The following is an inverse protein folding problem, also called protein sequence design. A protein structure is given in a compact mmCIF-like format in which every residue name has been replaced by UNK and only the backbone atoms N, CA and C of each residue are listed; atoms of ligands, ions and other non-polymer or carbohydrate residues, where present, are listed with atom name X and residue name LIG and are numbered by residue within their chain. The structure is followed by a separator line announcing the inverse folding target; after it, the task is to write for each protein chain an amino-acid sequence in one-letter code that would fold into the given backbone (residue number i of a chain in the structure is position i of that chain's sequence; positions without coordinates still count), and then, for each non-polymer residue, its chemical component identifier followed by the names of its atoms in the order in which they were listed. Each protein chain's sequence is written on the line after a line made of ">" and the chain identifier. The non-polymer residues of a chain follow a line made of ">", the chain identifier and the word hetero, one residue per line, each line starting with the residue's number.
data_IF_598320329798
#
_entry.id   IF_598320329798
#
_cell.length_a   1.000
_cell.length_b   1.000
_cell.length_c   1.000
_cell.angle_alpha   90.00
_cell.angle_beta   90.00
_cell.angle_gamma   90.00
#
_symmetry.space_group_name_H-M   'P 1'
#
loop_
_entity.id
_entity.type
_entity.pdbx_description
1 polymer ?
#
# COMPACT_ATOMS: atom_id res chain seq x y z
N UNK A 1 4.88 6.53 15.04
CA UNK A 1 5.09 7.27 13.94
C UNK A 1 3.54 8.00 12.98
N UNK A 2 4.02 8.64 12.58
CA UNK A 2 2.79 9.33 11.45
C UNK A 2 3.28 9.73 9.72
N UNK A 3 2.87 9.04 9.28
CA UNK A 3 3.05 10.18 7.79
C UNK A 3 1.96 10.45 7.09
N UNK A 4 2.29 11.56 6.87
CA UNK A 4 1.45 12.36 6.49
C UNK A 4 -0.31 12.57 7.19
N UNK A 5 -1.02 12.98 6.41
CA UNK A 5 -2.64 13.85 7.33
C UNK A 5 -3.94 14.04 6.67
N UNK A 6 -3.53 13.56 5.21
CA UNK A 6 -4.83 14.10 4.81
C UNK A 6 -4.43 15.26 4.43
N UNK A 7 -5.61 16.24 3.84
CA UNK A 7 -5.87 17.42 3.59
C UNK A 7 -6.82 18.47 4.94
N UNK A 8 -6.57 20.13 4.87
CA UNK A 8 -6.87 20.41 5.97
C UNK A 8 -8.08 20.08 7.22
N UNK A 9 -9.22 19.76 6.07
CA UNK A 9 -10.43 19.17 6.32
C UNK A 9 -10.41 17.75 7.33
N UNK A 10 -9.54 16.98 7.46
CA UNK A 10 -8.84 15.78 8.08
C UNK A 10 -8.27 15.78 9.13
N UNK A 11 -7.88 17.17 9.26
CA UNK A 11 -7.18 17.47 10.59
C UNK A 11 -8.53 17.13 12.32
N UNK A 12 -9.49 17.42 12.25
CA UNK A 12 -10.41 16.35 13.07
C UNK A 12 -10.20 15.13 13.02
N UNK A 13 -10.47 14.96 12.17
CA UNK A 13 -10.36 12.82 12.23
C UNK A 13 -9.00 12.34 12.36
N UNK A 14 -8.11 13.35 11.91
CA UNK A 14 -6.39 12.50 13.03
C UNK A 14 -6.25 12.80 14.31
N UNK A 15 -6.77 14.29 14.81
CA UNK A 15 -7.11 14.38 16.17
C UNK A 15 -8.28 12.94 16.86
N UNK A 16 -8.74 13.00 16.19
CA UNK A 16 -9.90 12.32 16.85
C UNK A 16 -9.43 10.63 16.85
N UNK A 17 -8.71 10.39 15.57
CA UNK A 17 -7.91 8.86 15.43
C UNK A 17 -6.76 8.72 17.00
N UNK A 18 -6.19 9.51 16.76
CA UNK A 18 -4.96 9.69 18.26
C UNK A 18 -5.60 9.45 19.35
N UNK A 19 -6.54 10.27 19.57
CA UNK A 19 -7.59 10.52 20.75
C UNK A 19 -7.87 9.13 21.36
N UNK A 20 -8.81 8.48 20.29
CA UNK A 20 -9.47 7.44 20.60
C UNK A 20 -8.37 6.16 20.61
N UNK A 21 -7.06 6.00 20.50
CA UNK A 21 -5.73 4.99 20.03
C UNK A 21 -5.29 5.65 21.68
N UNK A 22 -5.81 6.30 22.81
CA UNK A 22 -4.58 6.97 23.22
C UNK A 22 -3.36 7.51 23.14
N UNK A 23 -2.94 7.94 21.76
CA UNK A 23 -1.63 8.01 21.51
C UNK A 23 -1.39 9.30 21.43
N UNK A 24 -0.83 9.39 22.68
CA UNK A 24 -0.12 11.26 23.03
C UNK A 24 1.27 11.70 22.57
N UNK A 25 2.08 10.34 22.28
CA UNK A 25 3.66 11.06 21.71
C UNK A 25 3.67 10.00 20.49
N UNK A 26 4.34 10.64 19.69
CA UNK A 26 4.65 10.28 18.26
C UNK A 26 6.20 10.40 17.92
N UNK A 27 6.93 9.34 18.07
CA UNK A 27 8.29 9.27 18.29
C UNK A 27 8.53 10.22 16.65
N UNK A 28 7.75 10.06 14.93
CA UNK A 28 7.91 10.96 14.03
C UNK A 28 6.89 11.02 13.79
N UNK A 29 6.99 12.03 13.00
CA UNK A 29 5.91 12.76 12.24
C UNK A 29 6.48 13.23 10.79
N UNK A 30 5.75 12.67 9.68
CA UNK A 30 6.66 12.94 8.57
C UNK A 30 5.63 13.57 7.05
N UNK A 31 5.74 14.80 7.22
CA UNK A 31 4.97 15.28 5.58
C UNK A 31 6.22 14.95 4.39
N UNK A 32 5.61 13.70 3.62
CA UNK A 32 6.39 13.15 2.98
C UNK A 32 6.82 14.48 1.66
N UNK A 33 6.00 15.48 1.49
CA UNK A 33 6.26 16.71 1.15
C UNK A 33 5.25 18.06 0.57
N UNK A 34 5.04 18.93 0.17
CA UNK A 34 4.72 20.57 0.99
C UNK A 34 2.82 20.40 0.51
N UNK A 35 2.66 19.73 -0.38
CA UNK A 35 1.28 19.73 -0.66
C UNK A 35 -0.14 19.23 0.31
N UNK A 36 -1.11 19.89 0.37
CA UNK A 36 -2.43 20.00 1.47
C UNK A 36 -2.36 18.51 1.69
N UNK A 37 -3.12 17.74 0.43
CA UNK A 37 -3.48 16.77 0.55
C UNK A 37 -2.44 15.95 1.41
N UNK A 38 -1.52 16.00 1.80
CA UNK A 38 -0.16 15.31 2.48
C UNK A 38 -0.33 16.02 4.17
N UNK A 39 -0.02 17.20 3.89
CA UNK A 39 0.39 17.85 5.20
C UNK A 39 -0.65 18.54 5.85
N UNK A 40 -1.84 18.97 5.04
CA UNK A 40 -3.36 19.76 5.71
C UNK A 40 -3.86 19.25 6.97
N UNK A 41 -3.59 17.58 7.41
CA UNK A 41 -4.46 16.80 8.60
C UNK A 41 -3.48 17.08 9.89
N UNK A 42 -2.19 17.17 9.56
CA UNK A 42 -0.84 17.11 10.68
C UNK A 42 -1.25 18.42 11.79
N UNK A 43 -1.69 19.25 11.41
CA UNK A 43 -2.15 20.11 12.47
C UNK A 43 -3.22 19.63 13.77
N UNK A 44 -3.99 18.58 13.66
CA UNK A 44 -4.64 18.20 13.88
C UNK A 44 -3.88 17.00 14.98
N UNK A 45 -3.05 16.61 14.64
CA UNK A 45 -2.04 15.56 15.07
C UNK A 45 -1.51 15.89 16.04
N UNK A 46 -1.04 16.94 15.88
CA UNK A 46 0.19 18.33 16.86
C UNK A 46 -0.83 18.72 17.90
N UNK A 47 -2.31 19.05 17.88
CA UNK A 47 -3.22 19.75 19.09
C UNK A 47 -3.47 18.57 20.09
N UNK A 48 -3.69 17.10 19.44
CA UNK A 48 -3.48 16.18 20.26
C UNK A 48 -2.30 15.55 20.67
N UNK A 49 -1.07 14.97 20.04
CA UNK A 49 0.06 14.56 20.82
C UNK A 49 1.24 15.17 20.37
N UNK A 50 2.11 15.12 21.28
CA UNK A 50 3.56 16.24 21.06
C UNK A 50 4.30 15.04 20.04
N UNK A 51 5.49 15.31 19.41
CA UNK A 51 5.73 15.16 18.24
C UNK A 51 7.21 15.15 19.20
N UNK A 52 8.01 13.88 19.13
CA UNK A 52 9.75 13.59 19.04
C UNK A 52 10.67 14.86 17.76
N UNK A 53 9.83 14.52 16.56
CA UNK A 53 11.02 14.91 15.80
C UNK A 53 9.56 15.21 14.52
N UNK A 54 9.67 15.92 13.64
CA UNK A 54 8.92 16.23 12.45
C UNK A 54 9.93 16.47 10.85
N UNK A 55 9.83 15.75 10.32
CA UNK A 55 10.64 15.42 9.20
C UNK A 55 9.69 16.19 7.86
N UNK A 56 10.45 16.50 6.74
CA UNK A 56 9.38 17.55 5.79
C UNK A 56 10.54 17.32 4.98
N UNK A 57 10.43 17.18 3.45
CA UNK A 57 11.58 18.24 2.63
C UNK A 57 12.09 19.59 2.85
N UNK A 58 11.04 20.22 2.75
CA UNK A 58 11.36 21.81 2.87
C UNK A 58 10.61 22.35 4.46
N UNK A 59 11.32 23.53 4.59
CA UNK A 59 10.94 24.02 5.74
C UNK A 59 10.08 25.88 5.70
N UNK A 60 9.51 25.63 4.54
CA UNK A 60 9.16 26.87 3.83
C UNK A 60 8.19 26.63 2.43
N UNK A 61 7.28 26.45 2.66
CA UNK A 61 6.39 26.55 0.95
C UNK A 61 5.25 27.51 0.77
N UNK A 62 4.58 28.08 -0.31
CA UNK A 62 3.88 28.82 -0.46
C UNK A 62 2.43 28.74 -0.24
N UNK A 63 1.82 28.15 0.49
CA UNK A 63 0.79 27.69 1.14
C UNK A 63 0.05 27.82 2.24
N UNK A 64 -0.87 28.35 2.60
CA UNK A 64 -2.08 28.37 4.07
C UNK A 64 -1.91 26.56 4.48
N UNK A 65 -1.68 25.93 4.35
CA UNK A 65 -1.76 24.56 4.38
C UNK A 65 -0.24 23.98 5.30
N UNK A 66 0.92 24.80 4.86
CA UNK A 66 2.30 24.30 5.09
C UNK A 66 2.73 25.73 6.01
N UNK A 67 1.92 26.59 5.85
CA UNK A 67 1.90 27.62 6.92
C UNK A 67 1.44 27.18 8.49
N UNK A 68 0.23 26.60 8.63
CA UNK A 68 -0.45 26.11 9.31
C UNK A 68 0.66 24.45 9.60
N UNK A 69 0.86 23.99 9.39
CA UNK A 69 1.53 22.69 9.39
C UNK A 69 2.64 23.01 10.30
N UNK A 70 3.75 23.96 9.64
CA UNK A 70 5.44 24.19 10.34
C UNK A 70 4.70 24.70 11.40
N UNK A 71 3.79 26.14 11.85
CA UNK A 71 3.15 26.72 12.50
C UNK A 71 3.07 25.77 14.15
N UNK A 72 2.47 24.50 13.58
CA UNK A 72 1.97 23.47 14.51
C UNK A 72 2.64 22.26 15.11
N UNK A 73 3.65 22.13 14.34
CA UNK A 73 4.98 21.72 14.39
C UNK A 73 6.24 22.27 15.38
N UNK A 74 6.60 23.76 14.90
CA UNK A 74 6.99 24.64 15.92
C UNK A 74 6.17 24.72 17.30
N UNK A 75 5.23 24.65 17.61
CA UNK A 75 4.60 24.88 18.84
C UNK A 75 4.43 23.51 19.76
N UNK A 76 4.42 22.29 19.26
CA UNK A 76 5.01 21.24 19.80
C UNK A 76 6.47 20.69 20.15
N UNK A 77 7.41 21.79 19.62
CA UNK A 77 9.03 21.90 20.54
C UNK A 77 9.62 21.50 19.61
N UNK A 78 9.32 20.96 18.18
CA UNK A 78 10.43 20.20 17.37
C UNK A 78 10.97 20.92 16.10
N UNK A 79 9.91 21.68 15.88
CA UNK A 79 9.91 22.48 14.50
C UNK A 79 10.40 21.40 13.50
N UNK A 80 10.37 21.81 11.96
CA UNK A 80 10.48 21.01 10.61
C UNK A 80 12.23 20.47 10.75
N UNK A 81 12.36 19.60 10.59
CA UNK A 81 13.88 18.72 10.58
C UNK A 81 13.81 18.03 8.78
N UNK A 82 14.43 18.33 8.02
CA UNK A 82 15.21 18.17 6.42
C UNK A 82 16.20 16.82 6.99
N UNK A 83 15.72 15.56 6.49
CA UNK A 83 16.52 14.08 6.78
C UNK A 83 17.35 14.63 5.42
N UNK A 84 18.56 13.65 5.58
CA UNK A 84 19.35 12.99 4.05
C UNK A 84 18.83 11.55 4.29
N UNK A 85 19.17 11.50 2.92
CA UNK A 85 19.50 10.07 2.20
C UNK A 85 20.20 9.04 2.91
N UNK A 86 20.02 8.12 3.21
CA UNK A 86 20.73 7.26 4.32
C UNK A 86 20.35 7.48 5.53
N UNK A 87 19.76 8.59 6.51
CA UNK A 87 19.56 8.89 7.61
C UNK A 87 18.78 7.30 8.10
N UNK A 88 18.87 7.56 9.30
CA UNK A 88 18.10 6.43 10.12
C UNK A 88 17.62 6.48 11.46
N UNK A 89 16.40 6.13 11.83
CA UNK A 89 16.01 6.25 13.13
C UNK A 89 14.92 5.23 13.67
N UNK A 90 15.60 4.88 15.02
CA UNK A 90 15.06 3.77 15.51
C UNK A 90 13.45 3.90 15.99
N UNK A 91 12.11 2.97 15.34
CA UNK A 91 11.40 2.73 16.09
C UNK A 91 10.76 1.91 16.31
N UNK A 92 11.01 1.82 17.85
CA UNK A 92 10.59 0.55 18.63
C UNK A 92 11.49 -0.79 18.35
N UNK A 93 11.14 -1.88 18.10
CA UNK A 93 12.53 -2.56 17.29
C UNK A 93 12.25 -2.49 15.76
N UNK A 94 11.67 -1.72 15.10
CA UNK A 94 12.03 -1.21 13.55
C UNK A 94 12.78 -0.28 13.70
N UNK A 95 13.17 -0.16 12.38
CA UNK A 95 14.17 1.22 11.70
C UNK A 95 13.55 1.76 10.32
N UNK A 96 13.48 3.22 10.72
CA UNK A 96 13.06 4.00 9.65
C UNK A 96 14.33 4.36 8.50
N UNK A 97 14.46 4.03 7.97
CA UNK A 97 15.31 4.60 6.74
C UNK A 97 15.04 5.54 5.46
N UNK A 98 15.99 6.37 5.40
CA UNK A 98 15.80 7.45 4.11
C UNK A 98 16.06 6.85 2.91
N UNK A 99 15.45 6.52 2.14
CA UNK A 99 15.67 6.03 0.72
C UNK A 99 15.86 7.00 -0.26
N UNK A 100 15.23 8.04 -0.59
CA UNK A 100 15.20 8.77 -1.81
C UNK A 100 14.25 10.34 -0.93
N UNK A 101 15.07 11.53 -1.38
CA UNK A 101 15.17 13.09 -1.43
C UNK A 101 15.57 13.75 -2.58
N UNK A 102 14.99 13.37 -3.35
CA UNK A 102 15.45 14.56 -4.58
C UNK A 102 14.82 16.31 -4.91
N UNK A 103 15.90 16.65 -4.70
CA UNK A 103 15.46 17.78 -5.14
C UNK A 103 14.75 18.43 -6.43
N UNK A 104 14.40 19.66 -6.40
CA UNK A 104 13.80 20.56 -7.92
C UNK A 104 12.92 21.23 -6.99
N UNK A 105 12.52 21.91 -8.27
CA UNK A 105 11.17 22.61 -7.75
C UNK A 105 9.45 22.16 -8.41
N UNK A 106 9.85 20.89 -8.62
CA UNK A 106 8.44 20.30 -8.09
C UNK A 106 8.24 19.23 -7.05
N UNK A 107 7.05 20.00 -6.46
CA UNK A 107 6.91 19.77 -5.29
C UNK A 107 7.02 17.89 -4.77
N UNK A 108 6.19 17.03 -5.61
CA UNK A 108 6.32 15.82 -5.73
C UNK A 108 7.10 15.06 -5.75
N UNK A 109 8.02 15.49 -7.05
CA UNK A 109 9.26 14.76 -6.69
C UNK A 109 10.49 15.19 -5.44
N UNK A 110 10.26 16.18 -4.58
CA UNK A 110 10.68 16.39 -3.58
C UNK A 110 10.37 15.42 -2.29
N UNK A 111 9.25 14.17 -2.50
CA UNK A 111 8.74 13.63 -1.86
C UNK A 111 10.00 12.95 -0.67
N UNK A 112 9.33 12.35 0.18
CA UNK A 112 10.44 11.69 1.71
C UNK A 112 10.37 10.62 0.79
N UNK A 113 10.78 9.68 0.27
CA UNK A 113 10.52 8.02 0.31
C UNK A 113 11.41 7.23 1.46
N UNK A 114 11.02 6.50 2.22
CA UNK A 114 11.05 5.52 3.52
C UNK A 114 10.81 4.31 3.55
N UNK A 115 11.77 3.53 4.33
CA UNK A 115 11.53 2.13 4.35
C UNK A 115 11.55 2.21 5.94
N UNK A 116 9.93 1.20 6.37
CA UNK A 116 10.54 0.95 7.46
C UNK A 116 10.75 -0.36 7.69
N UNK A 117 11.36 -1.09 8.25
CA UNK A 117 12.23 -2.52 8.65
C UNK A 117 11.99 -3.26 9.79
N UNK A 118 11.05 -4.46 10.23
CA UNK A 118 11.12 -4.83 11.17
C UNK A 118 11.17 -6.41 10.73
N UNK A 119 12.26 -6.78 11.46
CA UNK A 119 12.43 -8.10 10.80
C UNK A 119 13.12 -8.56 9.93
N UNK A 120 11.95 -9.54 9.05
CA UNK A 120 11.86 -10.36 7.76
C UNK A 120 11.06 -8.90 6.67
N UNK A 121 10.16 -8.74 7.69
CA UNK A 121 9.04 -7.80 6.65
C UNK A 121 9.36 -6.31 6.74
N UNK A 122 9.09 -5.60 5.72
CA UNK A 122 9.64 -4.16 5.27
C UNK A 122 8.13 -3.62 4.68
N UNK A 123 8.06 -1.96 5.13
CA UNK A 123 6.85 -1.24 4.61
C UNK A 123 8.06 -0.27 3.41
N UNK A 124 7.47 0.26 2.72
CA UNK A 124 7.69 1.14 1.07
C UNK A 124 6.70 2.39 1.73
N UNK A 125 7.45 3.70 1.87
CA UNK A 125 6.51 4.96 1.40
C UNK A 125 7.12 5.45 0.39
N UNK A 126 6.27 6.05 -0.76
CA UNK A 126 7.13 7.32 -1.34
C UNK A 126 6.51 8.14 -1.75
N UNK A 127 5.74 8.44 -1.02
CA UNK A 127 4.85 9.98 -1.14
C UNK A 127 4.32 9.87 -2.68
N UNK A 128 4.53 11.31 -3.03
CA UNK A 128 4.00 11.53 -4.73
C UNK A 128 5.50 11.58 -5.62
N UNK A 129 6.61 10.97 -4.94
CA UNK A 129 7.49 10.92 -6.03
C UNK A 129 7.10 10.11 -7.19
N UNK A 130 7.67 11.07 -8.16
CA UNK A 130 7.21 10.83 -9.58
C UNK A 130 8.30 10.25 -10.30
N UNK A 131 8.87 9.91 -11.91
CA UNK A 131 9.50 9.36 -12.60
C UNK A 131 11.15 9.91 -12.11
N UNK A 132 11.32 11.21 -11.89
CA UNK A 132 12.42 11.70 -11.84
C UNK A 132 13.27 11.07 -10.44
N UNK A 133 12.62 11.62 -9.21
CA UNK A 133 12.65 11.10 -8.21
C UNK A 133 13.12 9.62 -7.85
N UNK A 134 12.16 8.83 -8.60
CA UNK A 134 12.07 7.12 -9.22
C UNK A 134 13.61 6.69 -9.19
N UNK A 135 13.68 7.56 -10.68
CA UNK A 135 15.32 7.31 -11.11
C UNK A 135 16.44 7.64 -10.45
N UNK A 136 16.25 8.46 -9.63
CA UNK A 136 17.51 8.88 -9.01
C UNK A 136 17.36 8.20 -7.75
N UNK A 137 16.24 7.33 -7.04
CA UNK A 137 16.32 6.56 -6.35
C UNK A 137 17.21 5.21 -6.99
N UNK A 138 16.54 4.83 -8.05
CA UNK A 138 17.41 3.44 -9.11
C UNK A 138 18.84 3.51 -8.92
N UNK A 139 19.02 4.91 -9.44
CA UNK A 139 20.72 5.20 -9.86
C UNK A 139 21.67 4.99 -8.64
N UNK A 140 21.40 5.46 -7.00
CA UNK A 140 21.40 5.38 -5.87
C UNK A 140 21.97 4.17 -5.69
N UNK A 141 21.13 2.76 -6.49
CA UNK A 141 21.79 1.35 -5.62
C UNK A 141 21.03 1.44 -4.09
N UNK A 142 20.26 2.06 -3.93
CA UNK A 142 19.14 1.76 -2.08
C UNK A 142 18.82 -0.01 -2.77
N UNK A 143 18.59 -0.41 -1.32
CA UNK A 143 17.67 -1.91 -1.54
C UNK A 143 16.38 -1.20 -1.39
N UNK A 144 15.37 -1.67 -2.38
CA UNK A 144 13.99 -0.69 -2.54
C UNK A 144 13.29 -1.95 -2.16
N UNK A 145 13.61 -3.54 -2.12
CA UNK A 145 13.12 -4.70 -1.63
C UNK A 145 11.97 -4.67 -0.39
N UNK A 146 11.30 -4.78 -0.93
CA UNK A 146 9.94 -4.36 0.27
C UNK A 146 8.41 -5.44 0.39
N UNK A 147 8.23 -5.62 1.33
CA UNK A 147 6.94 -6.30 1.63
C UNK A 147 5.69 -5.61 1.00
N UNK A 148 5.66 -4.65 1.52
CA UNK A 148 4.19 -3.27 1.38
C UNK A 148 4.74 -2.33 0.85
N UNK A 149 4.15 -1.67 -0.11
CA UNK A 149 4.51 -0.77 -0.80
C UNK A 149 3.12 0.45 -0.50
N UNK A 150 3.08 0.99 -0.27
CA UNK A 150 2.13 2.52 -0.34
C UNK A 150 2.39 2.52 -2.00
N UNK A 151 1.33 3.04 -2.99
CA UNK A 151 1.66 3.54 -3.89
C UNK A 151 2.19 5.08 -4.02
N UNK A 152 2.60 5.27 -5.30
CA UNK A 152 3.06 7.19 -5.15
C UNK A 152 1.57 7.29 -5.65
N UNK A 153 2.00 8.78 -5.19
CA UNK A 153 0.97 9.82 -6.12
C UNK A 153 -0.52 9.17 -6.14
N UNK A 154 -0.78 8.70 -5.11
CA UNK A 154 -2.28 8.42 -5.25
C UNK A 154 -2.52 7.25 -6.28
N UNK A 155 -1.67 6.51 -7.22
CA UNK A 155 -2.08 5.88 -7.93
C UNK A 155 -2.09 6.26 -9.51
N UNK A 156 -1.13 7.85 -9.23
CA UNK A 156 -0.88 8.25 -11.15
C UNK A 156 -0.20 7.48 -11.43
N UNK A 157 -0.22 7.83 -13.00
CA UNK A 157 0.70 7.10 -14.16
C UNK A 157 2.08 7.87 -13.98
N UNK A 158 2.36 8.59 -13.46
CA UNK A 158 3.55 9.45 -13.15
C UNK A 158 4.45 8.89 -12.29
N UNK A 159 4.07 7.71 -11.17
CA UNK A 159 4.52 7.26 -10.33
C UNK A 159 4.64 5.76 -10.88
N UNK A 160 5.21 5.03 -9.93
CA UNK A 160 5.09 3.81 -9.04
C UNK A 160 5.45 3.06 -11.01
N UNK A 161 6.93 3.46 -11.49
CA UNK A 161 6.69 2.86 -12.65
C UNK A 161 7.60 1.60 -12.89
N UNK A 162 7.62 0.68 -13.70
CA UNK A 162 7.90 -0.63 -13.76
C UNK A 162 9.07 -1.19 -13.35
N UNK A 163 10.50 -0.12 -13.72
CA UNK A 163 11.96 0.03 -13.30
C UNK A 163 11.85 -0.04 -11.98
N UNK A 164 10.86 1.07 -11.04
CA UNK A 164 10.90 1.47 -9.44
C UNK A 164 10.44 -0.33 -9.14
N UNK A 165 8.94 -0.33 -9.71
CA UNK A 165 8.07 -1.63 -9.11
C UNK A 165 8.63 -2.83 -8.89
N UNK A 166 9.76 -3.06 -10.32
CA UNK A 166 10.36 -4.50 -10.46
C UNK A 166 11.60 -4.27 -9.00
N UNK A 167 12.44 -3.37 -8.73
CA UNK A 167 13.40 -3.36 -7.56
C UNK A 167 12.70 -3.49 -6.43
N UNK A 168 11.66 -3.10 -6.40
CA UNK A 168 10.82 -2.98 -4.82
C UNK A 168 10.39 -4.50 -4.51
N UNK A 169 9.45 -5.27 -5.66
CA UNK A 169 8.63 -6.71 -5.92
C UNK A 169 8.18 -6.34 -4.49
N UNK A 170 7.01 -6.07 -4.26
CA UNK A 170 6.40 -5.93 -3.17
C UNK A 170 5.30 -7.16 -3.54
N UNK A 171 5.15 -7.63 -2.16
CA UNK A 171 3.86 -8.71 -2.06
C UNK A 171 2.13 -8.16 -2.21
N UNK A 172 2.06 -6.94 -1.39
CA UNK A 172 1.27 -6.08 -1.13
C UNK A 172 1.21 -4.64 -1.32
N UNK A 173 0.44 -3.86 -2.26
CA UNK A 173 0.56 -2.24 -2.70
C UNK A 173 -0.63 -1.66 -2.21
N UNK A 174 -0.79 -0.85 -1.68
CA UNK A 174 -1.81 -0.17 -0.73
C UNK A 174 -2.31 1.32 -1.60
N UNK A 175 -3.18 1.84 -2.10
CA UNK A 175 -3.44 3.06 -2.56
C UNK A 175 -4.27 4.09 -2.06
N UNK A 176 -3.77 4.85 -1.32
CA UNK A 176 -4.60 5.95 -0.54
C UNK A 176 -5.14 7.37 -1.58
N UNK A 177 -6.66 6.80 -1.37
CA UNK A 177 -7.30 7.29 -2.76
C UNK A 177 -8.75 7.31 -2.48
N UNK A 178 -9.06 8.62 -2.62
CA UNK A 178 -10.74 9.24 -2.66
C UNK A 178 -11.81 8.27 -3.56
N UNK A 179 -12.64 8.26 -3.06
CA UNK A 179 -13.83 7.98 -4.75
C UNK A 179 -14.40 9.23 -4.76
N UNK A 180 -14.30 8.72 -5.86
CA UNK A 180 -14.97 9.65 -6.86
C UNK A 180 -14.54 11.22 -7.01
N UNK A 181 -12.38 10.66 -6.87
CA UNK A 181 -11.59 12.17 -7.11
C UNK A 181 -11.35 12.17 -8.72
N UNK A 182 -11.43 13.62 -8.69
CA UNK A 182 -10.90 14.45 -9.69
C UNK A 182 -9.74 14.38 -10.85
N UNK A 183 -9.32 13.45 -10.30
CA UNK A 183 -7.72 12.83 -11.19
C UNK A 183 -7.78 11.41 -11.76
N UNK A 184 -9.27 10.97 -11.68
CA UNK A 184 -9.40 9.35 -11.75
C UNK A 184 -8.56 8.39 -11.76
N UNK A 185 -7.66 8.49 -10.18
CA UNK A 185 -6.66 7.27 -9.67
C UNK A 185 -7.76 7.34 -9.10
N UNK A 186 -6.88 5.38 -9.08
CA UNK A 186 -5.78 5.27 -9.43
C UNK A 186 -5.98 5.13 -11.12
N UNK A 187 -4.99 5.14 -11.53
CA UNK A 187 -5.28 4.99 -13.34
C UNK A 187 -5.10 3.78 -13.88
N UNK A 188 -5.58 3.85 -15.37
CA UNK A 188 -5.16 2.23 -15.77
C UNK A 188 -4.11 1.50 -16.18
N UNK A 189 -2.83 2.52 -16.09
CA UNK A 189 -2.19 2.45 -16.11
C UNK A 189 -0.45 1.70 -14.80
N UNK A 190 -0.93 2.25 -13.75
CA UNK A 190 -0.38 1.91 -12.36
C UNK A 190 -1.18 0.58 -12.66
N UNK A 191 -2.68 0.48 -12.49
CA UNK A 191 -3.49 -0.87 -12.06
C UNK A 191 -2.42 -1.31 -12.27
N UNK A 192 -1.95 -1.28 -14.13
CA UNK A 192 -1.66 -2.14 -14.62
C UNK A 192 -0.20 -2.57 -14.57
N UNK A 193 0.28 -1.90 -14.28
CA UNK A 193 1.37 -2.11 -13.75
C UNK A 193 2.05 -3.23 -12.81
N UNK A 194 1.18 -2.98 -11.55
CA UNK A 194 0.73 -3.55 -10.38
C UNK A 194 -0.02 -5.24 -10.57
N UNK A 195 -0.78 -5.24 -11.99
CA UNK A 195 -1.40 -6.65 -12.03
C UNK A 195 0.07 -7.11 -12.52
N UNK A 196 0.47 -6.71 -13.45
CA UNK A 196 1.99 -7.45 -14.36
C UNK A 196 2.88 -8.15 -13.15
N UNK A 197 3.08 -7.20 -12.21
CA UNK A 197 3.91 -7.31 -11.08
C UNK A 197 3.31 -8.61 -9.95
N UNK A 198 1.72 -9.02 -10.32
CA UNK A 198 1.37 -10.01 -9.43
C UNK A 198 1.57 -9.42 -8.33
N UNK A 199 0.94 -8.30 -7.99
CA UNK A 199 0.75 -7.50 -6.50
C UNK A 199 -0.22 -7.34 -6.07
N UNK A 200 -0.92 -8.31 -5.05
CA UNK A 200 -2.13 -7.90 -3.93
C UNK A 200 -2.65 -6.75 -3.64
N UNK A 201 -3.34 -6.09 -4.19
CA UNK A 201 -3.84 -4.42 -4.34
C UNK A 201 -4.98 -4.16 -3.26
N UNK A 202 -4.85 -3.32 -2.81
CA UNK A 202 -5.80 -2.50 -1.43
C UNK A 202 -5.93 -1.24 -1.88
N UNK A 203 -7.34 -0.92 -2.18
CA UNK A 203 -7.23 0.74 -1.84
C UNK A 203 -8.30 0.91 -1.08
N UNK A 204 -8.11 2.96 -0.41
CA UNK A 204 -8.81 3.75 0.88
C UNK A 204 -10.25 3.46 0.24
N UNK A 205 -10.41 3.79 -1.28
CA UNK A 205 -11.95 4.25 -1.66
C UNK A 205 -12.88 3.00 -1.75
N UNK A 206 -12.34 2.18 -1.66
CA UNK A 206 -13.45 0.74 -1.98
C UNK A 206 -12.64 -0.30 -0.27
N UNK A 207 -12.19 -0.20 0.04
CA UNK A 207 -11.80 -1.20 1.83
C UNK A 207 -12.05 0.35 2.85
N UNK A 208 -12.06 1.24 2.64
CA UNK A 208 -12.06 1.71 4.04
C UNK A 208 -10.71 2.23 4.96
N UNK A 209 -10.48 1.70 5.61
CA UNK A 209 -9.33 1.58 6.50
C UNK A 209 -8.77 0.44 6.23
N UNK A 210 -7.63 0.48 6.33
CA UNK A 210 -6.80 -1.40 5.87
C UNK A 210 -5.46 -0.83 6.76
N UNK A 211 -5.46 -2.30 7.76
CA UNK A 211 -4.50 -2.28 8.58
C UNK A 211 -3.68 -3.76 8.09
N UNK A 212 -2.77 -3.59 8.54
CA UNK A 212 -1.41 -4.45 8.19
C UNK A 212 -0.70 -4.89 9.26
N UNK A 213 -0.32 -5.75 9.99
CA UNK A 213 0.26 -5.99 11.11
C UNK A 213 1.46 -7.41 10.84
N UNK A 214 2.80 -6.71 11.20
CA UNK A 214 3.70 -7.04 10.85
C UNK A 214 4.12 -8.28 12.44
N UNK A 215 4.41 -9.25 12.28
CA UNK A 215 4.67 -9.97 13.61
C UNK A 215 6.86 -9.89 13.42
N UNK A 216 7.20 -9.38 11.96
CA UNK A 216 8.63 -9.28 11.81
C UNK A 216 8.88 -10.72 11.40
N UNK A 217 7.94 -11.57 10.49
CA UNK A 217 8.74 -12.46 9.99
C UNK A 217 7.45 -12.57 8.51
N UNK A 218 5.90 -12.45 9.27
CA UNK A 218 4.66 -12.58 8.42
C UNK A 218 3.99 -11.15 8.44
N UNK A 219 3.39 -10.87 7.30
CA UNK A 219 2.40 -9.67 7.43
C UNK A 219 0.93 -9.94 7.07
N UNK A 220 0.03 -9.64 7.87
CA UNK A 220 -1.67 -10.07 8.43
C UNK A 220 -2.44 -8.96 7.50
N UNK A 221 -3.29 -8.93 7.22
CA UNK A 221 -4.36 -7.53 6.80
C UNK A 221 -5.51 -8.33 6.93
N UNK A 222 -5.71 -6.84 7.50
CA UNK A 222 -7.58 -6.83 7.54
C UNK A 222 -8.18 -5.42 6.89
N UNK A 223 -9.38 -5.25 6.57
CA UNK A 223 -10.01 -4.19 5.74
C UNK A 223 -11.33 -4.04 6.80
N UNK A 224 -11.82 -2.18 6.23
CA UNK A 224 -13.55 -1.94 7.30
C UNK A 224 -14.24 -2.96 5.92
N UNK A 225 -14.02 -2.80 4.58
CA UNK A 225 -15.10 -3.16 3.38
C UNK A 225 -14.41 -4.28 3.16
N UNK A 226 -14.67 -4.95 2.11
CA UNK A 226 -14.60 -5.80 1.12
C UNK A 226 -14.90 -5.56 0.10
N UNK A 227 -13.74 -5.56 -0.64
CA UNK A 227 -13.65 -5.48 -2.38
C UNK A 227 -13.47 -6.78 -3.42
N UNK A 228 -14.32 -6.79 -4.73
CA UNK A 228 -14.03 -7.33 -5.65
C UNK A 228 -12.71 -7.82 -6.34
N UNK A 229 -11.85 -8.25 -6.89
CA UNK A 229 -10.77 -8.04 -7.53
C UNK A 229 -10.90 -7.63 -8.58
N UNK A 230 -11.98 -7.83 -9.66
CA UNK A 230 -12.31 -6.54 -10.84
C UNK A 230 -12.66 -5.47 -10.18
N UNK A 231 -13.31 -4.90 -9.46
CA UNK A 231 -13.33 -3.66 -8.44
C UNK A 231 -12.04 -3.06 -8.59
N UNK A 232 -11.25 -3.48 -7.29
CA UNK A 232 -9.76 -3.34 -7.48
C UNK A 232 -8.89 -2.43 -8.55
N UNK A 233 -9.28 -3.70 -9.62
CA UNK A 233 -8.43 -3.15 -10.96
C UNK A 233 -9.38 -2.58 -11.61
N UNK A 234 -10.47 -2.10 -11.24
CA UNK A 234 -11.29 -0.79 -12.25
C UNK A 234 -10.54 0.54 -11.72
N UNK A 235 -9.84 1.51 -13.21
CA UNK A 235 -9.48 2.50 -12.82
C UNK A 235 -10.52 3.88 -11.69
N UNK A 236 -9.79 4.90 -11.18
CA UNK A 236 -10.49 5.37 -10.25
C UNK A 236 -11.91 6.32 -11.23
N UNK A 237 -12.65 6.96 -10.48
CA UNK A 237 -13.71 7.46 -10.76
C UNK A 237 -15.35 6.83 -10.07
N UNK A 238 -16.19 6.72 -11.20
CA UNK A 238 -17.47 6.28 -10.20
C UNK A 238 -17.59 4.84 -10.29
N UNK A 239 -17.35 4.24 -9.02
CA UNK A 239 -17.85 2.88 -8.11
C UNK A 239 -18.74 3.12 -7.55
N UNK A 240 -19.87 2.89 -7.77
CA UNK A 240 -21.55 2.71 -6.98
C UNK A 240 -20.85 1.89 -6.06
N UNK A 241 -20.36 2.08 -4.82
CA UNK A 241 -19.94 0.84 -3.72
C UNK A 241 -21.86 0.63 -3.53
N UNK A 242 -22.23 -0.51 -3.64
CA UNK A 242 -23.67 -0.83 -3.30
C UNK A 242 -23.11 -1.61 -1.86
N UNK A 243 -23.99 -1.29 -0.98
CA UNK A 243 -23.96 -2.05 0.44
C UNK A 243 -24.09 -2.86 0.29
N UNK A 244 -23.51 -4.15 1.18
CA UNK A 244 -23.60 -5.59 1.09
C UNK A 244 -25.03 -5.74 1.53
N UNK A 245 -25.04 -6.38 0.57
CA UNK A 245 -26.55 -7.65 0.58
C UNK A 245 -26.87 -8.10 2.30
N UNK A 246 -26.88 -7.31 3.25
CA UNK A 246 -26.94 -8.44 4.25
C UNK A 246 -28.31 -9.48 3.92
N UNK A 247 -27.74 -10.40 3.40
CA UNK A 247 -28.48 -11.52 3.68
C UNK A 247 -28.28 -12.63 4.55
N UNK A 248 -29.77 -12.63 5.46
CA UNK A 248 -29.98 -13.61 6.76
C UNK A 248 -28.97 -14.77 6.84
N UNK A 249 -28.47 -14.57 7.76
CA UNK A 249 -28.03 -16.58 8.12
C UNK A 249 -28.83 -17.25 8.02
N UNK A 250 -28.90 -17.84 7.45
CA UNK A 250 -29.11 -19.50 7.05
C UNK A 250 -29.35 -20.21 8.29
N UNK A 251 -30.17 -20.66 9.62
CA UNK A 251 -30.38 -21.27 10.48
C UNK A 251 -29.55 -22.43 10.53
N UNK A 252 -29.01 -23.07 11.75
CA UNK A 252 -27.92 -24.15 11.39
C UNK A 252 -28.78 -25.63 11.36
N UNK A 253 -28.71 -25.91 9.65
CA UNK A 253 -29.03 -26.83 9.43
C UNK A 253 -27.66 -28.28 10.46
N UNK A 254 -28.02 -29.28 10.83
CA UNK A 254 -27.49 -30.26 11.56
C UNK A 254 -27.41 -31.18 10.83
N UNK A 255 -26.27 -31.58 9.91
CA UNK A 255 -26.02 -32.93 9.31
C UNK A 255 -24.34 -32.81 8.89
N UNK A 256 -23.83 -33.88 9.77
CA UNK A 256 -22.32 -33.75 9.61
C UNK A 256 -22.38 -35.13 8.57
N UNK A 257 -21.67 -34.47 7.87
CA UNK A 257 -20.53 -35.75 6.85
C UNK A 257 -19.13 -34.98 6.69
N UNK A 258 -18.68 -35.77 6.76
CA UNK A 258 -16.73 -35.04 6.42
C UNK A 258 -16.28 -35.41 5.07
N UNK A 259 -16.03 -34.41 4.37
CA UNK A 259 -15.21 -34.60 3.03
C UNK A 259 -14.51 -33.32 3.02
N UNK A 260 -13.10 -33.88 2.29
CA UNK A 260 -11.85 -32.83 2.52
C UNK A 260 -12.52 -31.33 1.37
N UNK A 261 -12.82 -30.19 1.66
CA UNK A 261 -13.14 -29.12 0.42
C UNK A 261 -11.80 -28.97 -0.15
N UNK A 262 -11.44 -29.43 -0.79
CA UNK A 262 -10.25 -29.16 -1.98
C UNK A 262 -10.82 -28.17 -3.13
N UNK A 263 -9.89 -27.45 -3.77
CA UNK A 263 -10.71 -26.49 -5.12
C UNK A 263 -10.01 -27.92 -6.15
N UNK A 264 -10.68 -27.48 -7.64
CA UNK A 264 -9.95 -28.57 -8.52
C UNK A 264 -9.23 -27.82 -9.23
N UNK A 265 -7.72 -28.02 -9.41
CA UNK A 265 -7.09 -27.65 -10.52
C UNK A 265 -6.40 -28.62 -11.61
N UNK A 266 -5.89 -27.97 -12.59
CA UNK A 266 -5.34 -28.66 -13.90
C UNK A 266 -4.23 -28.10 -13.96
N UNK A 267 -2.74 -28.80 -13.79
CA UNK A 267 -1.26 -28.34 -13.88
C UNK A 267 -0.71 -28.99 -14.97
N UNK A 268 -0.03 -27.93 -15.33
CA UNK A 268 0.58 -28.40 -16.91
C UNK A 268 2.31 -29.10 -16.04
N UNK A 269 2.45 -30.25 -16.34
CA UNK A 269 3.36 -30.83 -15.57
C UNK A 269 4.80 -30.07 -16.53
N UNK A 270 4.46 -30.19 -18.07
CA UNK A 270 5.75 -29.54 -18.91
C UNK A 270 6.11 -28.16 -18.39
N UNK A 271 4.88 -27.01 -17.84
CA UNK A 271 5.39 -25.72 -17.72
C UNK A 271 5.93 -25.90 -15.79
N UNK A 272 4.78 -26.54 -15.33
CA UNK A 272 4.83 -26.55 -14.06
C UNK A 272 3.92 -25.28 -13.38
N UNK A 273 2.63 -25.17 -14.36
CA UNK A 273 1.99 -24.08 -14.00
C UNK A 273 0.62 -24.88 -13.49
N UNK A 274 -0.35 -24.18 -12.58
CA UNK A 274 -1.33 -24.61 -12.67
C UNK A 274 -2.43 -23.63 -12.71
N UNK A 275 -3.64 -24.20 -12.82
CA UNK A 275 -5.02 -23.43 -13.32
C UNK A 275 -6.02 -23.94 -13.00
N UNK A 276 -7.20 -23.35 -12.84
CA UNK A 276 -8.50 -23.56 -12.61
C UNK A 276 -8.76 -24.45 -13.89
N UNK A 277 -10.25 -25.59 -13.92
CA UNK A 277 -10.43 -26.17 -15.04
C UNK A 277 -10.70 -25.42 -16.36
N UNK A 278 -11.41 -24.01 -15.75
CA UNK A 278 -11.93 -23.21 -17.02
C UNK A 278 -11.36 -22.32 -17.40
N UNK A 279 -10.07 -22.73 -17.20
CA UNK A 279 -8.85 -21.23 -17.72
C UNK A 279 -8.80 -22.30 -19.23
N UNK A 280 -8.73 -21.13 -20.28
CA UNK A 280 -8.46 -21.05 -21.84
C UNK A 280 -6.84 -21.35 -22.09
N UNK A 281 -6.14 -21.71 -21.15
CA UNK A 281 -5.18 -21.97 -21.48
C UNK A 281 -4.78 -23.64 -20.97
N UNK A 282 -6.00 -24.34 -20.78
CA UNK A 282 -6.09 -25.38 -20.62
C UNK A 282 -7.08 -25.75 -21.13
N UNK A 283 -7.28 -25.43 -21.92
CA UNK A 283 -8.53 -25.69 -23.39
C UNK A 283 -7.45 -25.76 -24.69
N UNK A 284 -5.86 -25.34 -24.68
CA UNK A 284 -4.52 -25.55 -25.80
C UNK A 284 -3.82 -26.29 -25.08
N UNK A 285 -3.87 -26.70 -23.39
CA UNK A 285 -2.62 -27.72 -23.12
C UNK A 285 -3.02 -29.14 -23.88
N UNK A 286 -2.10 -29.72 -23.86
CA UNK A 286 -1.59 -31.35 -24.22
C UNK A 286 -2.42 -31.82 -23.55
N UNK A 287 -3.08 -33.11 -23.63
CA UNK A 287 -3.74 -34.43 -22.63
C UNK A 287 -2.41 -34.69 -21.86
N UNK A 288 -1.12 -34.91 -22.71
CA UNK A 288 -0.36 -35.92 -21.91
C UNK A 288 0.51 -34.65 -21.22
N UNK A 289 0.33 -33.78 -21.35
CA UNK A 289 0.76 -32.73 -20.12
C UNK A 289 -0.49 -32.44 -18.87
N UNK A 290 -1.14 -32.73 -18.55
CA UNK A 290 -2.73 -32.55 -17.44
C UNK A 290 -2.45 -33.23 -16.54
N UNK A 291 -2.33 -32.31 -15.47
CA UNK A 291 -2.56 -33.59 -14.04
C UNK A 291 -3.35 -32.68 -13.36
N UNK A 292 -4.20 -33.20 -12.97
CA UNK A 292 -5.77 -33.05 -12.09
C UNK A 292 -4.96 -33.01 -10.45
N UNK A 293 -5.72 -32.45 -10.02
CA UNK A 293 -5.52 -31.90 -8.92
C UNK A 293 -6.55 -31.40 -7.61
N UNK A 294 -7.10 -32.14 -7.06
CA UNK A 294 -8.02 -31.53 -6.01
C UNK A 294 -7.60 -31.39 -4.55
N UNK A 295 -7.35 -30.11 -4.16
CA UNK A 295 -6.64 -29.63 -2.84
C UNK A 295 -6.62 -27.75 -2.53
N UNK A 296 -5.98 -27.67 -1.97
CA UNK A 296 -5.51 -26.53 -1.70
C UNK A 296 -4.44 -25.76 -2.49
N UNK A 297 -4.72 -24.39 -2.69
CA UNK A 297 -3.38 -23.34 -3.51
C UNK A 297 -1.87 -23.45 -3.28
N UNK A 298 -2.06 -23.38 -1.87
CA UNK A 298 -0.92 -23.69 -0.81
C UNK A 298 -0.18 -25.14 -1.29
N UNK A 299 -1.06 -26.07 -1.27
CA UNK A 299 -0.87 -27.69 -1.48
C UNK A 299 0.04 -27.59 -2.92
N UNK A 300 -0.26 -26.87 -3.85
CA UNK A 300 0.60 -26.86 -5.09
C UNK A 300 2.20 -26.00 -4.96
N UNK A 301 1.73 -24.79 -4.44
CA UNK A 301 2.94 -24.54 -3.89
C UNK A 301 3.92 -25.05 -3.56
N UNK A 302 3.55 -25.94 -2.32
CA UNK A 302 4.49 -26.38 -1.54
C UNK A 302 5.42 -27.90 -2.42
N UNK A 303 4.95 -27.95 -4.00
CA UNK A 303 5.23 -29.58 -4.61
C UNK A 303 5.96 -28.80 -5.68
N UNK A 304 5.90 -27.02 -5.84
CA UNK A 304 7.11 -26.39 -6.83
C UNK A 304 6.30 -26.38 -8.10
N UNK A 305 4.74 -25.87 -7.70
CA UNK A 305 4.11 -25.45 -8.40
C UNK A 305 3.66 -24.01 -8.72
N UNK A 306 3.78 -23.05 -9.87
CA UNK A 306 3.32 -22.15 -10.05
C UNK A 306 1.79 -21.46 -10.39
N UNK A 307 1.14 -20.72 -10.12
CA UNK A 307 -0.10 -20.43 -10.59
C UNK A 307 0.08 -19.86 -12.15
N UNK A 308 -1.26 -19.41 -12.65
CA UNK A 308 -1.25 -19.24 -14.30
C UNK A 308 -1.74 -18.04 -13.77
N UNK A 309 -0.38 -16.83 -15.04
CA UNK A 309 -1.36 -15.51 -14.77
C UNK A 309 -2.31 -15.21 -15.92
N UNK A 310 -2.87 -16.18 -16.19
CA UNK A 310 -4.13 -15.93 -17.15
C UNK A 310 -5.43 -16.24 -16.18
N UNK A 311 -5.56 -16.57 -15.36
CA UNK A 311 -6.76 -17.69 -14.69
C UNK A 311 -6.25 -17.25 -12.90
N UNK A 312 -5.34 -17.15 -12.71
CA UNK A 312 -4.72 -16.80 -11.04
C UNK A 312 -5.20 -17.61 -10.17
N UNK A 313 -5.38 -18.67 -10.16
CA UNK A 313 -5.96 -19.89 -9.63
C UNK A 313 -5.14 -20.12 -8.05
#
# INVERSE_FOLDING_TARGET
>A
MLIDGGNKGDSSLIYTVLKNSGVSYLDIVVGTHAHEDHIGGLPGAFNYASAGMTLCPVTSYDSDAFEDFAKYAAKNGNGITIPSVGDTYPLGSSTVTILGLHGGSDANNTSIVLKVQYGETSFLFTGDAEREAEQAILNSGADLSSTVLKVGHHGSDSSTTYPFLREIMPMYAVISVGAGNSYDHPTDDTLSRLRDADVNVFRTDLHGDIVFVSDGKTVTISTEKSASEKDVMTPGGSIVVTPPVVTPDPEPDQNTDNQPSGTDYVVNTNTGKFHYPSCSSVKKMKESNEMFYTGTRDGLISKGYSPCGNCHP
#
